data_IF_398088437838
#
_entry.id   IF_398088437838
#
_cell.length_a   1.000
_cell.length_b   1.000
_cell.length_c   1.000
_cell.angle_alpha   90.00
_cell.angle_beta   90.00
_cell.angle_gamma   90.00
#
_symmetry.space_group_name_H-M   'P 1'
#
loop_
_entity.id
_entity.type
_entity.pdbx_description
1 polymer ?
#
# COMPACT_ATOMS: atom_id res chain seq x y z
N UNK A 1 -13.55 -2.49 7.83
CA UNK A 1 -13.75 -1.24 6.47
C UNK A 1 -13.49 -1.90 5.86
N UNK A 2 -13.75 -1.10 4.44
CA UNK A 2 -12.91 -1.80 2.67
C UNK A 2 -11.27 -0.84 3.46
N UNK A 3 -10.86 -1.83 2.76
CA UNK A 3 -8.93 -1.63 3.15
C UNK A 3 -8.74 -0.62 1.98
N UNK A 4 -7.52 0.29 2.39
CA UNK A 4 -7.06 0.95 0.91
C UNK A 4 -5.98 0.36 0.41
N UNK A 5 -5.50 1.08 -0.37
CA UNK A 5 -3.90 -0.06 -1.60
C UNK A 5 -3.44 1.24 -1.40
N UNK A 6 -2.37 0.97 -0.77
CA UNK A 6 -0.07 1.46 -1.27
C UNK A 6 0.07 1.14 -2.76
N UNK A 7 -0.35 1.74 -3.86
CA UNK A 7 0.92 1.25 -4.99
C UNK A 7 1.90 2.12 -4.21
N UNK A 8 3.27 1.15 -4.40
CA UNK A 8 4.43 1.63 -3.99
C UNK A 8 5.52 1.62 -5.23
N UNK A 9 6.74 2.51 -5.06
CA UNK A 9 7.65 2.09 -6.66
C UNK A 9 9.06 2.17 -6.06
N UNK A 10 9.48 2.10 -4.77
CA UNK A 10 10.72 1.83 -3.85
C UNK A 10 11.23 -0.09 -3.87
N UNK A 11 12.15 -0.10 -5.11
CA UNK A 11 12.79 -1.16 -5.26
C UNK A 11 13.53 -1.75 -3.67
N UNK A 12 14.58 -0.80 -3.44
CA UNK A 12 14.92 -1.45 -1.97
C UNK A 12 13.87 -2.13 -1.10
N UNK A 13 14.12 -2.97 -0.58
CA UNK A 13 13.05 -3.77 0.42
C UNK A 13 13.24 -2.76 1.36
N UNK A 14 14.24 -2.20 2.50
CA UNK A 14 14.51 -1.72 3.70
C UNK A 14 13.54 -0.44 3.76
N UNK A 15 13.80 0.75 2.96
CA UNK A 15 12.85 1.97 2.69
C UNK A 15 11.66 1.38 2.15
N UNK A 16 11.32 0.37 1.44
CA UNK A 16 9.53 -0.06 1.13
C UNK A 16 9.19 -0.17 2.47
N UNK A 17 9.69 -1.13 3.30
CA UNK A 17 9.22 -1.76 4.32
C UNK A 17 9.06 -0.56 5.04
N UNK A 18 9.87 0.42 5.51
CA UNK A 18 9.84 1.90 6.47
C UNK A 18 9.03 2.61 5.43
N UNK A 19 8.59 2.67 4.56
CA UNK A 19 7.68 3.21 3.93
C UNK A 19 6.32 2.55 4.67
N UNK A 20 5.75 1.54 4.47
CA UNK A 20 4.74 0.94 4.72
C UNK A 20 4.24 1.15 6.31
N UNK A 21 5.64 1.18 6.77
CA UNK A 21 5.47 1.25 8.78
C UNK A 21 4.66 2.80 9.08
N UNK A 22 5.35 3.72 7.80
CA UNK A 22 5.37 5.29 8.39
C UNK A 22 3.77 5.31 7.42
N UNK A 23 3.18 4.80 6.29
CA UNK A 23 1.89 4.68 6.55
C UNK A 23 0.89 3.83 7.07
N UNK A 24 1.24 2.90 7.86
CA UNK A 24 0.33 2.80 8.95
C UNK A 24 0.49 3.77 9.89
N UNK A 25 1.68 3.78 10.88
CA UNK A 25 1.90 4.86 11.96
C UNK A 25 1.11 6.35 11.52
N UNK A 26 1.21 7.11 10.27
CA UNK A 26 0.86 8.27 10.55
C UNK A 26 -1.21 7.93 9.85
N UNK A 27 -1.16 7.14 9.10
CA UNK A 27 -2.67 7.12 8.79
C UNK A 27 -3.69 6.62 9.74
N UNK A 28 -3.26 5.66 10.85
CA UNK A 28 -3.67 5.39 12.08
C UNK A 28 -4.51 3.76 11.27
N UNK A 29 -3.88 3.21 10.43
CA UNK A 29 -4.73 2.18 9.50
C UNK A 29 -4.02 0.88 10.28
N UNK A 30 -4.58 -0.08 10.56
CA UNK A 30 -4.06 -1.44 10.81
C UNK A 30 -3.83 -1.80 9.62
N UNK A 31 -2.72 -3.28 9.89
CA UNK A 31 -2.19 -3.65 8.92
C UNK A 31 -3.30 -4.82 8.14
N UNK A 32 -4.43 -5.08 8.34
CA UNK A 32 -5.31 -5.72 7.32
C UNK A 32 -6.22 -4.87 6.87
N UNK A 33 -5.81 -3.49 7.12
CA UNK A 33 -6.75 -2.32 6.38
C UNK A 33 -5.89 -1.39 5.31
N UNK A 34 -4.40 -1.79 5.07
CA UNK A 34 -3.97 -1.31 4.45
C UNK A 34 -3.00 -2.41 3.73
N UNK A 35 -3.53 -2.28 2.39
CA UNK A 35 -2.66 -3.84 1.58
C UNK A 35 -1.23 -2.77 0.38
N UNK A 36 -0.66 -3.33 0.71
CA UNK A 36 0.58 -2.90 0.19
C UNK A 36 0.84 -3.62 -1.09
N UNK A 37 1.11 -3.09 -2.55
CA UNK A 37 1.32 -3.35 -3.87
C UNK A 37 2.39 -2.94 -4.43
N UNK A 38 3.74 -3.65 -4.46
CA UNK A 38 5.13 -3.24 -5.33
C UNK A 38 5.08 -3.33 -6.51
N UNK A 39 4.71 -2.25 -6.99
CA UNK A 39 4.97 -1.84 -8.82
C UNK A 39 6.08 -2.51 -9.32
N UNK A 40 7.28 -2.46 -8.54
CA UNK A 40 8.84 -2.94 -9.25
C UNK A 40 8.82 -4.31 -8.85
N UNK A 41 8.08 -4.85 -8.16
CA UNK A 41 8.05 -6.59 -7.80
C UNK A 41 7.31 -7.16 -8.74
N UNK A 42 6.45 -6.49 -9.35
CA UNK A 42 5.59 -7.67 -10.11
C UNK A 42 4.73 -6.97 -10.62
N UNK A 43 3.38 -7.35 -11.55
CA UNK A 43 2.06 -7.24 -12.37
C UNK A 43 1.23 -6.38 -11.32
N UNK A 44 0.54 -5.51 -11.50
CA UNK A 44 -0.08 -4.82 -10.78
C UNK A 44 -1.39 -5.99 -10.88
N UNK A 45 -1.91 -5.63 -9.64
CA UNK A 45 -3.15 -6.80 -9.79
C UNK A 45 -4.20 -6.52 -10.37
N UNK A 46 -5.42 -7.00 -11.04
CA UNK A 46 -6.69 -6.14 -10.71
C UNK A 46 -7.49 -5.99 -9.41
N UNK A 47 -8.07 -4.91 -9.46
CA UNK A 47 -8.39 -4.21 -8.31
C UNK A 47 -9.85 -3.60 -8.26
N UNK A 48 -10.69 -4.17 -7.29
CA UNK A 48 -12.36 -3.81 -7.25
C UNK A 48 -11.97 -2.58 -6.32
N UNK A 49 -12.41 -1.42 -7.20
CA UNK A 49 -12.59 -0.46 -6.77
C UNK A 49 -13.77 -0.17 -5.72
N UNK A 50 -15.02 -0.79 -6.06
CA UNK A 50 -16.08 -0.61 -5.25
C UNK A 50 -15.43 -1.29 -3.63
N UNK A 51 -14.88 -2.49 -3.73
CA UNK A 51 -14.52 -2.76 -2.63
C UNK A 51 -13.38 -2.15 -1.76
N UNK A 52 -13.14 -0.80 -2.19
CA UNK A 52 -11.70 -0.24 -1.15
C UNK A 52 -12.03 1.20 -1.15
N UNK A 53 -11.48 1.42 0.40
CA UNK A 53 -11.80 2.99 0.95
C UNK A 53 -11.02 3.99 -0.05
N UNK A 54 -9.82 3.77 -0.47
CA UNK A 54 -8.93 4.19 -1.46
C UNK A 54 -7.63 3.90 -1.91
N UNK A 55 -7.11 4.60 -2.66
CA UNK A 55 -5.51 4.20 -2.99
C UNK A 55 -4.69 5.30 -2.57
N UNK A 56 -3.28 5.16 -1.81
CA UNK A 56 -2.42 5.92 -1.31
C UNK A 56 -0.97 5.81 -2.79
N UNK A 57 -0.23 6.48 -3.44
CA UNK A 57 0.63 6.17 -4.25
C UNK A 57 1.85 7.05 -3.46
N UNK A 58 2.93 5.84 -3.14
CA UNK A 58 4.10 6.10 -2.15
C UNK A 58 5.21 5.96 -3.56
N UNK A 59 6.43 6.31 -3.29
CA UNK A 59 7.64 6.57 -4.02
C UNK A 59 9.27 6.47 -3.72
#
# INVERSE_FOLDING_TARGET
MKPFILLATRAQDGPADEEYELFLRYTGLAESELRRVRLEAGPMPELDLDGLSGIFVGG
#
